data_IF_724893609090
#
_entry.id   IF_724893609090
#
_cell.length_a   1.000
_cell.length_b   1.000
_cell.length_c   1.000
_cell.angle_alpha   90.00
_cell.angle_beta   90.00
_cell.angle_gamma   90.00
#
_symmetry.space_group_name_H-M   'P 1'
#
loop_
_entity.id
_entity.type
_entity.pdbx_description
1 polymer ?
#
# COMPACT_ATOMS: atom_id res chain seq x y z
N UNK A 1 -5.20 -0.48 -16.02
CA UNK A 1 -5.59 -1.75 -15.38
C UNK A 1 -5.40 -1.37 -13.64
N UNK A 2 -6.00 -1.87 -13.24
CA UNK A 2 -6.37 -1.48 -11.71
C UNK A 2 -5.21 -2.51 -11.05
N UNK A 3 -4.07 -2.39 -10.07
CA UNK A 3 -3.44 -3.30 -9.42
C UNK A 3 -4.15 -4.40 -8.64
N UNK A 4 -4.42 -3.87 -7.61
CA UNK A 4 -5.61 -3.95 -6.43
C UNK A 4 -7.20 -3.61 -6.74
N UNK A 5 -7.55 -4.19 -5.47
CA UNK A 5 -9.01 -4.18 -5.59
C UNK A 5 -9.49 -4.10 -4.29
N UNK A 6 -10.84 -3.98 -4.03
CA UNK A 6 -11.69 -3.14 -2.73
C UNK A 6 -11.20 -4.79 -1.99
N UNK A 7 -10.36 -4.52 -0.88
CA UNK A 7 -10.61 -5.25 0.11
C UNK A 7 -9.30 -6.19 0.08
N UNK A 8 -8.11 -5.97 -0.99
CA UNK A 8 -6.84 -6.50 -1.16
C UNK A 8 -5.94 -5.75 0.57
N UNK A 9 -5.36 -6.52 0.91
CA UNK A 9 -4.27 -6.17 2.08
C UNK A 9 -3.05 -5.69 1.12
N UNK A 10 -2.47 -4.59 1.53
CA UNK A 10 -1.26 -4.60 0.92
C UNK A 10 -0.39 -3.83 2.05
N UNK A 11 1.12 -3.71 1.58
CA UNK A 11 1.94 -3.47 2.51
C UNK A 11 2.52 -2.18 2.42
N UNK A 12 2.87 -1.44 2.68
CA UNK A 12 3.81 0.02 2.12
C UNK A 12 5.05 -0.12 2.16
N UNK A 13 5.62 -0.01 1.27
CA UNK A 13 6.98 -0.28 0.82
C UNK A 13 7.95 1.12 0.69
N UNK A 14 7.20 2.38 0.58
CA UNK A 14 7.68 3.29 0.47
C UNK A 14 7.00 4.25 0.71
N UNK A 15 7.36 5.88 1.63
CA UNK A 15 6.41 6.72 2.17
C UNK A 15 7.17 8.08 1.72
N UNK A 16 7.77 8.22 0.32
CA UNK A 16 8.64 9.29 -0.12
C UNK A 16 7.60 10.04 -1.19
N UNK A 17 7.52 11.12 -0.14
CA UNK A 17 6.19 12.11 -1.10
C UNK A 17 6.22 13.55 -1.12
N UNK A 18 6.20 14.36 -2.04
CA UNK A 18 6.64 15.45 -2.38
C UNK A 18 6.02 16.21 -1.02
N UNK A 19 6.94 16.77 -0.18
CA UNK A 19 6.47 18.36 0.87
C UNK A 19 4.77 18.19 1.60
N UNK A 20 5.05 16.78 1.55
CA UNK A 20 3.76 16.88 2.56
C UNK A 20 4.19 15.51 3.72
N UNK A 21 3.75 15.58 4.67
CA UNK A 21 4.11 14.73 6.03
C UNK A 21 3.74 13.09 5.94
N UNK A 22 4.28 12.26 6.09
CA UNK A 22 3.93 11.14 6.16
C UNK A 22 2.99 10.89 6.92
N UNK A 23 1.79 10.28 6.53
CA UNK A 23 0.80 9.44 7.17
C UNK A 23 1.04 7.81 6.96
N UNK A 24 1.77 7.82 5.76
CA UNK A 24 1.99 6.31 5.42
C UNK A 24 3.37 5.81 6.53
N UNK A 25 3.49 4.22 6.73
CA UNK A 25 4.59 3.69 7.69
C UNK A 25 4.89 3.22 6.95
N UNK A 26 6.31 2.51 6.53
CA UNK A 26 6.60 1.78 5.63
C UNK A 26 6.76 0.39 6.70
N UNK A 27 6.03 -0.95 5.90
CA UNK A 27 6.44 -1.85 6.88
C UNK A 27 4.91 -1.94 7.30
N UNK A 28 4.00 -1.53 7.55
CA UNK A 28 3.02 -1.53 7.63
C UNK A 28 1.84 -1.99 6.73
N UNK A 29 1.12 -2.49 7.64
CA UNK A 29 -0.30 -3.27 6.27
C UNK A 29 -1.67 -2.38 6.43
N UNK A 30 -2.25 -2.54 5.13
CA UNK A 30 -3.15 -1.50 4.63
C UNK A 30 -4.17 -2.42 4.06
N UNK A 31 -5.77 -1.85 4.47
CA UNK A 31 -6.25 -2.75 3.75
C UNK A 31 -6.77 -1.64 2.17
N UNK A 32 -6.99 -2.15 1.11
CA UNK A 32 -7.48 -1.10 0.07
C UNK A 32 -9.06 -1.37 0.50
N UNK A 33 -9.28 0.11 0.63
CA UNK A 33 -11.17 0.21 0.43
C UNK A 33 -11.58 0.60 -0.81
N UNK A 34 -10.62 1.71 -1.69
CA UNK A 34 -11.27 2.07 -3.04
C UNK A 34 -10.15 2.02 -3.91
N UNK A 35 -10.58 1.72 -5.18
CA UNK A 35 -9.00 1.86 -6.32
C UNK A 35 -9.73 3.07 -7.51
N UNK A 36 -8.50 3.97 -7.27
CA UNK A 36 -9.09 5.34 -8.87
C UNK A 36 -7.94 4.91 -10.11
N UNK A 37 -8.81 4.49 -10.83
CA UNK A 37 -8.24 4.37 -12.23
C UNK A 37 -7.74 5.69 -12.80
N UNK A 38 -6.47 6.41 -13.35
CA UNK A 38 -6.33 7.93 -14.04
C UNK A 38 -5.60 7.23 -14.90
N UNK A 39 -5.53 8.07 -16.07
CA UNK A 39 -4.72 7.96 -17.16
C UNK A 39 -3.08 7.82 -17.02
N UNK A 40 -2.33 7.97 -15.79
CA UNK A 40 -1.28 8.10 -16.22
C UNK A 40 -0.93 7.28 -14.66
N UNK A 41 -1.46 6.82 -13.71
CA UNK A 41 -1.36 6.74 -12.69
C UNK A 41 -2.37 5.80 -11.67
N UNK A 42 -2.49 4.98 -11.00
CA UNK A 42 -3.27 4.53 -10.12
C UNK A 42 -3.41 4.48 -8.59
N UNK A 43 -4.57 5.17 -8.14
CA UNK A 43 -4.68 5.93 -6.66
C UNK A 43 -5.72 5.05 -6.23
N UNK A 44 -5.06 4.53 -5.16
CA UNK A 44 -5.97 3.67 -3.76
C UNK A 44 -6.18 4.75 -2.36
N UNK A 45 -7.28 4.03 -1.86
CA UNK A 45 -7.77 4.59 -0.39
C UNK A 45 -7.66 3.38 0.12
N UNK A 46 -7.04 4.23 1.00
CA UNK A 46 -6.20 3.06 2.30
C UNK A 46 -6.67 2.97 3.97
N UNK A 47 -6.69 1.99 4.72
CA UNK A 47 -7.25 2.27 6.28
C UNK A 47 -6.29 1.07 6.91
N UNK A 48 -5.54 2.03 7.97
CA UNK A 48 -4.51 1.20 8.77
C UNK A 48 -5.28 0.14 9.89
N UNK A 49 -4.84 -1.37 9.49
CA UNK A 49 -5.48 -2.18 9.72
C UNK A 49 -5.40 -2.03 11.59
N UNK A 50 -3.92 -1.98 11.93
CA UNK A 50 -3.55 -1.68 13.10
C UNK A 50 -4.82 -0.88 14.38
N UNK A 51 -4.97 -0.07 13.49
CA UNK A 51 -5.59 0.86 14.53
C UNK A 51 -7.20 1.21 13.58
N UNK A 52 -7.67 0.79 12.41
CA UNK A 52 -8.62 1.10 11.73
C UNK A 52 -9.19 2.43 11.18
N UNK A 53 -7.69 3.05 11.13
CA UNK A 53 -8.03 4.33 11.30
C UNK A 53 -8.03 4.60 9.20
N UNK A 54 -8.76 5.29 8.67
CA UNK A 54 -8.76 5.91 7.48
C UNK A 54 -7.34 6.79 7.39
N UNK A 55 -6.41 6.47 6.62
CA UNK A 55 -5.30 7.47 5.77
C UNK A 55 -5.80 8.53 4.93
N UNK A 56 -6.43 7.96 3.57
CA UNK A 56 -6.47 8.62 2.46
C UNK A 56 -6.19 7.83 1.38
N UNK A 57 -5.81 8.47 0.61
CA UNK A 57 -5.48 8.09 -1.25
C UNK A 57 -4.20 8.37 -1.29
N UNK A 58 -3.33 7.77 -1.96
CA UNK A 58 -2.02 7.72 -2.12
C UNK A 58 -2.02 6.97 -3.48
N UNK A 59 -1.17 7.06 -4.03
CA UNK A 59 -0.20 6.09 -5.14
C UNK A 59 0.03 4.94 -5.12
N UNK A 60 -0.65 3.99 -5.89
CA UNK A 60 -0.56 2.15 -5.55
C UNK A 60 1.12 1.92 -5.68
N UNK A 61 2.08 2.91 -6.13
CA UNK A 61 3.12 2.64 -6.18
C UNK A 61 3.86 2.57 -4.69
N UNK A 62 2.70 3.31 -3.63
CA UNK A 62 3.59 2.84 -2.16
C UNK A 62 3.79 1.62 -1.59
N UNK A 63 2.66 0.26 -2.60
CA UNK A 63 2.66 -0.68 -1.88
C UNK A 63 2.61 -1.82 -2.45
N UNK A 64 2.65 -2.93 -2.11
CA UNK A 64 2.95 -3.78 -2.34
C UNK A 64 2.21 -4.86 -2.41
N UNK A 65 1.66 -6.14 -2.77
CA UNK A 65 0.59 -7.21 -2.11
C UNK A 65 1.17 -7.80 -0.90
N UNK A 66 0.57 -8.12 -0.01
CA UNK A 66 1.03 -8.56 0.73
C UNK A 66 1.90 -10.17 1.01
N UNK A 67 1.36 -10.73 0.42
CA UNK A 67 1.87 -12.00 -0.20
C UNK A 67 3.14 -12.09 -0.79
N UNK A 68 3.43 -11.23 -1.73
CA UNK A 68 4.46 -11.10 -2.33
C UNK A 68 5.66 -10.51 -1.40
N UNK A 69 5.43 -9.60 -0.62
CA UNK A 69 6.21 -9.17 0.04
C UNK A 69 6.50 -9.87 1.08
N UNK A 70 5.63 -10.90 1.58
CA UNK A 70 6.11 -12.22 2.44
C UNK A 70 7.37 -12.83 1.66
N UNK A 71 6.93 -13.25 0.59
CA UNK A 71 7.86 -14.21 -0.21
C UNK A 71 9.01 -13.60 -0.56
N UNK A 72 9.25 -12.29 -0.52
CA UNK A 72 10.57 -11.90 -0.79
C UNK A 72 11.21 -11.44 0.61
N UNK A 73 10.75 -11.87 1.54
CA UNK A 73 11.41 -11.84 3.15
C UNK A 73 11.53 -13.15 3.53
N UNK A 74 10.94 -13.91 3.15
CA UNK A 74 11.63 -15.40 3.25
C UNK A 74 12.46 -16.17 2.45
N UNK A 75 12.71 -14.92 1.41
CA UNK A 75 14.04 -15.49 0.39
C UNK A 75 15.08 -14.78 1.12
N UNK A 76 14.82 -13.56 1.68
CA UNK A 76 15.53 -12.77 2.54
C UNK A 76 16.76 -13.81 3.57
N UNK A 77 15.60 -14.55 3.99
CA UNK A 77 16.03 -15.01 5.05
C UNK A 77 16.98 -16.56 4.84
N UNK A 78 16.32 -17.06 3.68
CA UNK A 78 16.97 -18.54 3.01
C UNK A 78 18.09 -18.08 2.57
N UNK A 79 18.65 -17.29 2.04
CA UNK A 79 19.91 -16.45 1.77
C UNK A 79 21.10 -16.21 2.70
#
# INVERSE_FOLDING_TARGET
MLRYKKGDIVICVTNKMYGMKFLLEVGEQYQIDDCIEMAEKNLVSVTNIKNNEDIGIFDDKHFMPLDIWREFQLRKILE
#
